data_IF_329015571289
#
_entry.id   IF_329015571289
#
_cell.length_a   1.000
_cell.length_b   1.000
_cell.length_c   1.000
_cell.angle_alpha   90.00
_cell.angle_beta   90.00
_cell.angle_gamma   90.00
#
_symmetry.space_group_name_H-M   'P 1'
#
loop_
_entity.id
_entity.type
_entity.pdbx_description
1 polymer ?
#
# COMPACT_ATOMS: atom_id res chain seq x y z
N UNK A 1 6.82 9.38 -3.95
CA UNK A 1 8.46 9.21 -3.98
C UNK A 1 8.66 7.72 -4.27
N UNK A 2 8.56 6.93 -3.11
CA UNK A 2 8.91 5.10 -2.80
C UNK A 2 8.06 4.43 -3.77
N UNK A 3 7.28 4.30 -4.14
CA UNK A 3 6.55 4.11 -5.26
C UNK A 3 7.26 4.06 -6.50
N UNK A 4 7.20 5.49 -6.88
CA UNK A 4 8.01 5.80 -8.48
C UNK A 4 9.54 5.38 -8.01
N UNK A 5 10.44 5.22 -7.00
CA UNK A 5 11.65 4.54 -7.51
C UNK A 5 11.65 3.24 -7.48
N UNK A 6 10.92 2.72 -6.86
CA UNK A 6 10.87 0.96 -7.04
C UNK A 6 10.35 0.87 -8.30
N UNK A 7 8.57 1.61 -8.92
CA UNK A 7 8.55 1.04 -10.21
C UNK A 7 9.73 1.12 -11.09
N UNK A 8 10.40 2.29 -11.23
CA UNK A 8 12.16 2.30 -11.77
C UNK A 8 12.84 1.19 -11.75
N UNK A 9 12.66 0.70 -10.70
CA UNK A 9 13.83 -0.19 -10.55
C UNK A 9 13.36 -1.86 -10.84
N UNK A 10 12.09 -1.96 -10.60
CA UNK A 10 11.57 -3.19 -11.58
C UNK A 10 10.88 -2.99 -12.70
N UNK A 11 10.95 -2.31 -13.51
CA UNK A 11 9.87 -2.02 -14.56
C UNK A 11 8.66 -1.98 -14.38
N UNK A 12 7.96 -2.26 -13.55
CA UNK A 12 6.56 -2.09 -12.72
C UNK A 12 6.04 -0.71 -12.60
N UNK A 13 4.43 -0.49 -13.12
CA UNK A 13 3.72 0.23 -13.20
C UNK A 13 2.39 0.02 -12.41
N UNK A 14 2.68 1.44 -11.41
CA UNK A 14 1.43 1.03 -10.33
C UNK A 14 0.03 2.28 -11.13
N UNK A 15 -1.22 1.82 -10.82
CA UNK A 15 -2.01 2.63 -11.32
C UNK A 15 -2.65 3.33 -10.32
N UNK A 16 -2.75 2.92 -8.86
CA UNK A 16 -3.03 3.42 -8.44
C UNK A 16 -2.84 2.43 -7.00
N UNK A 17 -2.90 3.54 -5.69
CA UNK A 17 -2.67 2.29 -4.46
C UNK A 17 -3.54 3.38 -3.09
N UNK A 18 -3.51 2.69 -1.83
CA UNK A 18 -3.35 3.12 -0.41
C UNK A 18 -2.78 2.43 0.35
N UNK A 19 -2.76 2.73 1.49
CA UNK A 19 -2.01 1.64 2.57
C UNK A 19 -2.55 2.31 4.25
N UNK A 20 -2.62 1.10 4.89
CA UNK A 20 -3.41 1.65 5.81
C UNK A 20 -2.45 0.74 7.32
N UNK A 21 -3.01 1.34 8.62
CA UNK A 21 -2.19 -0.11 9.48
C UNK A 21 -3.01 -1.11 9.71
N UNK A 22 -1.96 -2.34 10.16
CA UNK A 22 -2.59 -3.58 10.29
C UNK A 22 -1.70 -3.61 11.59
N UNK A 23 -2.64 -4.00 13.06
CA UNK A 23 -2.63 -4.51 14.08
C UNK A 23 -1.97 -5.62 14.24
N UNK A 24 -1.00 -6.69 15.01
CA UNK A 24 -1.01 -7.58 15.64
C UNK A 24 -1.56 -7.66 17.13
N UNK A 25 -3.19 -8.53 17.04
CA UNK A 25 -3.52 -9.02 18.51
C UNK A 25 -2.68 -8.98 19.39
N UNK A 26 -1.85 -10.13 19.74
CA UNK A 26 -0.97 -10.77 20.57
C UNK A 26 0.36 -10.10 20.56
N UNK A 27 0.85 -8.95 20.07
CA UNK A 27 1.98 -8.41 20.23
C UNK A 27 2.23 -6.47 19.59
N UNK A 28 3.28 -5.78 20.79
CA UNK A 28 2.88 -4.30 20.33
C UNK A 28 3.24 -4.18 18.96
N UNK A 29 3.37 -5.03 18.31
CA UNK A 29 3.62 -4.63 16.42
C UNK A 29 2.89 -4.06 15.62
N UNK A 30 3.28 -3.71 14.40
CA UNK A 30 2.59 -3.78 13.43
C UNK A 30 3.20 -4.02 12.30
N UNK A 31 2.45 -3.35 11.17
CA UNK A 31 2.76 -3.39 9.77
C UNK A 31 2.04 -2.76 8.94
N UNK A 32 2.41 -2.07 8.40
CA UNK A 32 1.56 -1.38 7.02
C UNK A 32 0.96 -2.55 5.64
N UNK A 33 -0.10 -2.07 5.66
CA UNK A 33 -0.68 -3.47 4.77
C UNK A 33 -0.94 -1.95 3.15
N UNK A 34 -0.01 -2.42 2.31
CA UNK A 34 -0.56 -1.99 1.12
C UNK A 34 -1.54 -2.42 0.03
N UNK A 35 -2.70 -1.73 -0.45
CA UNK A 35 -3.45 -2.00 -1.40
C UNK A 35 -2.64 -1.49 -2.82
N UNK A 36 -2.30 -2.53 -3.87
CA UNK A 36 -1.93 -1.64 -5.08
C UNK A 36 -2.70 -2.47 -6.09
N UNK A 37 -3.21 -1.65 -7.20
CA UNK A 37 -3.43 -1.80 -8.26
C UNK A 37 -2.78 -1.40 -9.56
N UNK A 38 -1.87 -2.05 -10.07
CA UNK A 38 -0.94 -2.44 -11.02
C UNK A 38 -1.09 -2.45 -12.16
N UNK A 39 -0.91 -1.52 -13.03
CA UNK A 39 -0.76 -1.35 -14.58
C UNK A 39 -0.14 -2.47 -15.35
N UNK A 40 0.88 -2.47 -14.88
CA UNK A 40 2.32 -3.56 -15.44
C UNK A 40 2.85 -4.27 -13.34
N UNK A 41 3.29 -5.57 -13.60
CA UNK A 41 3.22 -6.57 -12.71
C UNK A 41 4.83 -6.56 -12.79
N UNK A 42 4.93 -6.27 -11.04
CA UNK A 42 6.32 -6.39 -11.10
C UNK A 42 7.16 -8.12 -11.05
N UNK A 43 8.26 -8.03 -11.65
CA UNK A 43 8.53 -10.01 -12.07
C UNK A 43 8.26 -10.47 -10.62
N UNK A 44 8.71 -9.68 -9.71
CA UNK A 44 8.67 -10.10 -8.12
C UNK A 44 7.53 -9.82 -7.36
N UNK A 45 6.59 -9.95 -6.81
CA UNK A 45 6.10 -9.28 -5.65
C UNK A 45 6.73 -9.01 -4.70
N UNK A 46 7.31 -10.10 -3.57
CA UNK A 46 8.11 -10.17 -2.91
C UNK A 46 9.26 -9.44 -2.35
N UNK A 47 10.25 -9.13 -4.26
CA UNK A 47 11.31 -8.33 -4.07
C UNK A 47 10.62 -6.99 -4.04
N UNK A 48 9.32 -6.77 -4.80
CA UNK A 48 8.90 -5.35 -4.84
C UNK A 48 8.42 -4.85 -3.59
N UNK A 49 7.24 -5.61 -2.64
CA UNK A 49 8.28 -5.35 -1.21
C UNK A 49 8.64 -5.07 -0.77
N UNK A 50 10.38 -5.73 -0.83
CA UNK A 50 11.43 -5.51 -0.06
C UNK A 50 11.17 -3.85 -0.37
N UNK A 51 12.00 -3.64 -1.60
CA UNK A 51 12.38 -2.49 -1.88
C UNK A 51 11.65 -1.26 -1.95
N UNK A 52 10.50 -1.44 -1.51
CA UNK A 52 9.46 -0.48 -1.36
C UNK A 52 9.61 -0.52 0.42
N UNK A 53 9.93 -1.11 1.30
CA UNK A 53 10.05 -1.07 2.31
C UNK A 53 11.49 -0.42 2.82
N UNK A 54 12.23 -0.30 1.67
CA UNK A 54 14.42 -0.39 2.03
C UNK A 54 13.71 1.34 1.40
N UNK A 55 13.02 1.61 0.34
CA UNK A 55 13.49 2.78 0.22
C UNK A 55 11.94 3.68 0.59
N UNK A 56 10.80 3.48 2.03
CA UNK A 56 10.52 4.07 2.71
C UNK A 56 11.41 4.80 4.06
N UNK A 57 12.42 3.76 3.86
CA UNK A 57 13.16 3.52 5.28
C UNK A 57 14.23 5.01 4.74
N UNK A 58 14.64 5.08 3.61
CA UNK A 58 15.74 5.57 3.28
C UNK A 58 14.72 7.35 2.79
N UNK A 59 13.65 7.62 2.62
CA UNK A 59 13.08 8.52 2.38
C UNK A 59 12.21 9.19 3.63
N UNK A 60 12.13 8.35 4.36
CA UNK A 60 11.31 8.52 5.91
C UNK A 60 11.68 7.88 7.24
N UNK A 61 12.70 9.14 7.97
CA UNK A 61 13.38 8.74 9.31
C UNK A 61 12.59 7.86 10.44
N UNK A 62 11.40 8.37 10.72
CA UNK A 62 10.30 8.04 11.57
C UNK A 62 9.98 6.64 10.90
N UNK A 63 9.70 6.54 9.90
CA UNK A 63 9.14 4.89 9.69
C UNK A 63 10.74 4.34 9.51
N UNK A 64 11.93 4.26 9.03
CA UNK A 64 13.00 3.77 9.77
C UNK A 64 13.43 3.65 11.16
N UNK A 65 12.89 4.36 12.20
CA UNK A 65 13.41 4.04 13.43
C UNK A 65 12.39 3.16 13.50
N UNK A 66 11.14 3.35 13.95
CA UNK A 66 9.86 1.91 13.69
C UNK A 66 10.24 0.77 13.35
N UNK A 67 11.09 0.45 12.07
CA UNK A 67 11.52 -0.57 10.93
C UNK A 67 12.59 -1.13 12.20
N UNK A 68 13.22 -0.18 12.55
CA UNK A 68 14.84 -0.81 13.27
C UNK A 68 14.53 -2.00 14.13
N UNK A 69 15.41 -2.64 13.88
CA UNK A 69 15.15 -4.01 14.90
C UNK A 69 14.11 -4.79 14.65
N UNK A 70 12.97 -4.28 13.98
CA UNK A 70 11.52 -4.64 13.63
C UNK A 70 10.59 -5.07 15.33
N UNK A 71 11.38 -3.77 16.08
CA UNK A 71 10.99 -3.18 17.17
C UNK A 71 8.98 -2.81 17.27
N UNK A 72 8.86 -2.01 16.64
CA UNK A 72 7.42 -1.29 16.78
C UNK A 72 7.10 -1.70 14.97
N UNK A 73 7.71 -2.10 13.88
CA UNK A 73 6.64 -1.74 12.85
C UNK A 73 7.48 -3.33 11.74
N UNK A 74 6.98 -4.33 11.56
CA UNK A 74 7.44 -5.24 10.68
C UNK A 74 7.05 -5.03 9.25
N UNK A 75 8.37 -5.91 8.16
CA UNK A 75 7.95 -5.38 6.91
C UNK A 75 6.35 -5.04 6.12
N UNK A 76 6.34 -4.05 5.57
CA UNK A 76 5.09 -3.91 4.77
C UNK A 76 4.63 -4.97 4.08
N UNK A 77 3.20 -5.27 3.82
CA UNK A 77 2.41 -6.12 2.95
C UNK A 77 2.01 -5.73 1.60
N UNK A 78 1.84 -6.42 0.95
CA UNK A 78 0.82 -5.95 -0.30
C UNK A 78 0.10 -6.89 -0.52
N UNK A 79 -1.04 -6.33 -0.85
CA UNK A 79 -2.49 -7.20 -1.49
C UNK A 79 -2.13 -6.42 -3.02
N UNK A 80 -2.64 -7.44 -3.64
CA UNK A 80 -2.34 -6.72 -5.17
C UNK A 80 -4.24 -6.58 -5.64
N UNK A 81 -4.76 -5.37 -5.65
CA UNK A 81 -6.09 -5.17 -6.34
C UNK A 81 -6.38 -5.56 -7.78
N UNK A 82 -7.35 -5.83 -7.94
CA UNK A 82 -7.95 -6.07 -9.49
C UNK A 82 -8.06 -4.95 -9.95
N UNK A 83 -7.95 -5.15 -11.58
CA UNK A 83 -7.88 -3.68 -12.21
C UNK A 83 -9.32 -3.43 -11.89
N UNK A 84 -9.50 -2.03 -11.88
CA UNK A 84 -11.05 -1.59 -12.12
C UNK A 84 -11.00 -1.25 -10.55
N UNK A 85 -10.35 -1.61 -9.62
CA UNK A 85 -10.82 -2.03 -7.81
C UNK A 85 -10.65 -0.54 -7.56
N UNK A 86 -10.22 0.17 -7.61
CA UNK A 86 -9.82 1.59 -7.34
C UNK A 86 -11.17 2.52 -8.14
N UNK A 87 -11.42 2.16 -9.39
CA UNK A 87 -12.34 2.94 -9.92
C UNK A 87 -13.44 2.79 -9.81
N UNK A 88 -14.24 1.34 -9.18
CA UNK A 88 -15.37 1.17 -8.91
C UNK A 88 -15.45 1.56 -7.58
N UNK A 89 -14.94 1.74 -7.02
CA UNK A 89 -14.96 2.26 -5.12
C UNK A 89 -15.47 3.51 -5.28
N UNK A 90 -14.42 4.36 -6.72
CA UNK A 90 -14.30 5.79 -6.59
C UNK A 90 -16.14 5.83 -6.73
N UNK A 91 -16.76 4.73 -8.07
CA UNK A 91 -17.85 5.76 -8.48
C UNK A 91 -18.79 4.74 -7.28
N UNK A 92 -18.67 4.11 -6.80
CA UNK A 92 -19.66 3.76 -5.05
C UNK A 92 -19.48 4.63 -4.36
N UNK A 93 -18.53 5.53 -3.99
CA UNK A 93 -18.52 6.59 -3.35
C UNK A 93 -19.20 7.80 -4.41
N UNK A 94 -19.45 7.77 -5.02
CA UNK A 94 -20.24 9.27 -6.03
C UNK A 94 -18.78 10.12 -6.06
N UNK A 95 -17.50 9.73 -6.22
CA UNK A 95 -16.54 10.73 -6.60
C UNK A 95 -15.92 11.04 -7.67
N UNK A 96 -16.57 10.15 -8.58
CA UNK A 96 -15.93 9.99 -10.05
C UNK A 96 -16.52 11.75 -10.49
N UNK A 97 -15.22 11.63 -11.10
CA UNK A 97 -15.46 13.57 -11.74
C UNK A 97 -14.69 14.58 -10.75
N UNK A 98 -14.70 14.26 -9.62
CA UNK A 98 -14.76 15.16 -8.65
C UNK A 98 -12.94 15.37 -8.35
N UNK A 99 -12.84 16.32 -7.53
CA UNK A 99 -11.28 16.51 -7.12
C UNK A 99 -11.43 15.69 -5.90
N UNK A 100 -11.75 14.10 -5.74
CA UNK A 100 -11.48 13.63 -4.50
C UNK A 100 -10.38 13.02 -5.17
N UNK A 101 -9.61 12.57 -3.89
CA UNK A 101 -8.73 11.43 -3.96
C UNK A 101 -8.61 10.21 -3.08
N UNK A 102 -7.44 9.47 -3.79
CA UNK A 102 -7.38 8.22 -3.01
C UNK A 102 -6.69 8.55 -1.85
N UNK A 103 -6.57 8.29 -0.34
CA UNK A 103 -6.22 8.26 0.49
C UNK A 103 -4.71 7.56 0.10
N UNK A 104 -3.18 8.61 0.41
CA UNK A 104 -2.67 7.23 -0.11
C UNK A 104 -1.82 6.80 1.49
N UNK A 105 -2.10 6.96 2.81
CA UNK A 105 -2.01 6.60 4.01
C UNK A 105 -3.32 7.03 4.49
N UNK A 106 -3.85 5.45 5.26
CA UNK A 106 -5.05 6.19 5.93
C UNK A 106 -4.42 5.65 7.32
N UNK A 107 -5.29 6.60 8.46
CA UNK A 107 -5.21 6.09 10.31
C UNK A 107 -5.55 5.16 10.36
N UNK A 108 -7.09 4.78 9.77
CA UNK A 108 -7.51 3.29 9.92
C UNK A 108 -7.95 2.88 8.91
N UNK A 109 -8.12 1.18 8.79
CA UNK A 109 -8.19 0.40 7.76
C UNK A 109 -9.93 0.56 7.21
N UNK A 110 -10.59 1.42 7.30
CA UNK A 110 -11.76 1.88 6.85
C UNK A 110 -11.81 1.85 5.17
N UNK A 111 -10.70 2.46 4.14
CA UNK A 111 -10.66 2.55 2.90
C UNK A 111 -10.03 0.75 2.37
N UNK A 112 -9.08 0.87 3.06
CA UNK A 112 -8.34 -0.68 2.86
C UNK A 112 -9.47 -1.93 2.56
N UNK A 113 -10.46 -2.21 3.63
CA UNK A 113 -11.16 -3.38 3.84
C UNK A 113 -12.51 -3.14 3.00
N UNK A 114 -12.71 -1.87 2.50
CA UNK A 114 -13.60 -1.50 1.35
C UNK A 114 -12.94 -1.72 -0.29
N UNK A 115 -12.11 -1.55 -0.18
CA UNK A 115 -11.80 -1.75 -1.45
C UNK A 115 -10.98 -3.43 -1.22
N UNK A 116 -10.93 -4.04 -0.41
CA UNK A 116 -10.50 -5.36 -0.27
C UNK A 116 -12.13 -6.23 -0.98
N UNK A 117 -12.78 -5.72 -0.20
CA UNK A 117 -14.67 -6.14 -0.63
C UNK A 117 -15.04 -6.46 -2.56
N UNK A 118 -14.83 -5.16 -2.69
CA UNK A 118 -14.74 -4.79 -4.10
C UNK A 118 -13.94 -6.07 -4.73
N UNK A 119 -12.88 -6.45 -4.51
CA UNK A 119 -11.82 -7.09 -5.47
C UNK A 119 -12.06 -8.77 -5.03
N UNK A 120 -12.95 -8.61 -3.87
CA UNK A 120 -13.01 -10.25 -3.14
C UNK A 120 -11.66 -10.65 -2.38
N UNK A 121 -11.15 -9.89 -1.77
CA UNK A 121 -9.73 -10.53 -0.93
C UNK A 121 -10.38 -10.55 0.45
#
# INVERSE_FOLDING_TARGET
KAISRVCRQTGAKVKEYTAAPLFMLDKAKGRHQWMIEFEKMPPSLDDFASLLDKALQQLNSDYEAKRYKEISLQPLEIQVAREGTFYEWLRRKGKLGGQHKIPRLSNDRTFIEELGKICDL
#
